data_IF_526268140478
#
_entry.id   IF_526268140478
#
_cell.length_a   1.000
_cell.length_b   1.000
_cell.length_c   1.000
_cell.angle_alpha   90.00
_cell.angle_beta   90.00
_cell.angle_gamma   90.00
#
_symmetry.space_group_name_H-M   'P 1'
#
loop_
_entity.id
_entity.type
_entity.pdbx_description
1 polymer ?
#
# COMPACT_ATOMS: atom_id res chain seq x y z
N UNK A 1 8.29 5.30 10.29
CA UNK A 1 7.17 4.87 10.94
C UNK A 1 7.52 3.33 12.08
N UNK A 2 7.09 2.16 11.78
CA UNK A 2 7.24 0.83 12.02
C UNK A 2 8.08 0.93 13.28
N UNK A 3 9.25 1.16 13.24
CA UNK A 3 10.60 1.93 14.32
C UNK A 3 10.23 2.47 15.01
N UNK A 4 9.04 3.37 14.66
CA UNK A 4 8.83 4.57 15.94
C UNK A 4 7.97 4.09 16.76
N UNK A 5 6.72 2.88 16.06
CA UNK A 5 5.90 2.55 16.82
C UNK A 5 6.44 1.35 17.77
N UNK A 6 7.24 0.20 17.57
CA UNK A 6 8.19 -0.10 17.87
C UNK A 6 8.83 0.07 19.47
N UNK A 7 9.56 1.24 18.86
CA UNK A 7 10.10 2.21 19.99
C UNK A 7 8.77 3.05 21.14
N UNK A 8 7.84 2.98 20.65
CA UNK A 8 6.83 3.10 21.59
C UNK A 8 6.54 4.79 21.90
N UNK A 9 7.48 5.61 20.70
CA UNK A 9 7.42 7.14 20.39
C UNK A 9 6.51 7.28 20.57
N UNK A 10 5.23 7.06 20.27
CA UNK A 10 3.67 7.19 19.85
C UNK A 10 3.12 7.46 21.33
N UNK A 11 3.29 7.21 22.27
CA UNK A 11 2.96 6.69 23.84
C UNK A 11 3.62 7.84 24.78
N UNK A 12 4.81 8.65 24.03
CA UNK A 12 4.93 9.49 24.61
C UNK A 12 4.47 11.15 24.29
N UNK A 13 4.21 11.79 25.39
CA UNK A 13 3.09 12.72 25.19
C UNK A 13 3.48 14.01 23.95
N UNK A 14 5.01 14.23 24.15
CA UNK A 14 5.58 15.04 22.82
C UNK A 14 5.19 14.56 21.57
N UNK A 15 4.37 13.31 21.47
CA UNK A 15 4.11 13.08 20.12
C UNK A 15 2.80 12.60 19.49
N UNK A 16 2.08 13.05 20.63
CA UNK A 16 0.52 12.46 20.13
C UNK A 16 -0.16 12.24 19.20
N UNK A 17 0.50 13.48 18.15
CA UNK A 17 -0.22 13.53 16.77
C UNK A 17 0.37 12.17 16.24
N UNK A 18 1.12 11.58 16.90
CA UNK A 18 1.50 10.35 15.93
C UNK A 18 0.66 8.60 16.35
N UNK A 19 -0.12 9.05 17.56
CA UNK A 19 -0.79 8.26 18.15
C UNK A 19 -2.03 8.16 17.49
N UNK A 20 -2.89 9.94 17.11
CA UNK A 20 -3.57 10.16 16.55
C UNK A 20 -3.91 9.47 15.16
N UNK A 21 -2.88 9.93 14.45
CA UNK A 21 -1.92 9.37 13.39
C UNK A 21 -3.10 7.68 12.91
N UNK A 22 -2.06 7.30 14.03
CA UNK A 22 -2.41 5.86 13.57
C UNK A 22 -3.59 5.03 14.09
N UNK A 23 -4.24 5.52 15.12
CA UNK A 23 -5.32 5.45 15.55
C UNK A 23 -6.84 5.72 14.47
N UNK A 24 -6.55 7.04 13.73
CA UNK A 24 -7.70 7.56 12.67
C UNK A 24 -7.21 6.10 11.34
N UNK A 25 -5.87 5.96 10.94
CA UNK A 25 -5.92 4.86 10.10
C UNK A 25 -6.31 3.46 10.24
N UNK A 26 -6.10 3.23 11.67
CA UNK A 26 -7.20 1.72 12.15
C UNK A 26 -8.52 2.07 12.19
N UNK A 27 -9.28 3.04 12.63
CA UNK A 27 -10.13 3.20 12.73
C UNK A 27 -11.19 3.13 11.49
N UNK A 28 -10.45 3.73 10.52
CA UNK A 28 -10.69 3.82 9.19
C UNK A 28 -11.07 2.63 8.60
N UNK A 29 -9.75 1.63 8.62
CA UNK A 29 -9.61 0.37 8.24
C UNK A 29 -10.78 -0.75 8.87
N UNK A 30 -10.99 -0.56 10.38
CA UNK A 30 -12.42 -1.78 10.52
C UNK A 30 -13.49 -0.66 10.36
N UNK A 31 -13.79 0.29 9.66
CA UNK A 31 -15.16 0.81 9.33
C UNK A 31 -15.30 0.59 8.07
N UNK A 32 -14.50 0.11 6.68
CA UNK A 32 -14.31 -0.23 5.89
C UNK A 32 -15.01 -1.60 5.57
N UNK A 33 -14.21 -2.57 6.68
CA UNK A 33 -13.86 -3.73 6.72
C UNK A 33 -15.39 -4.43 7.09
N UNK A 34 -16.30 -3.32 8.31
CA UNK A 34 -17.85 -3.81 8.80
C UNK A 34 -18.78 -3.06 7.88
N UNK A 35 -18.57 -2.53 6.79
CA UNK A 35 -19.32 -2.14 5.95
C UNK A 35 -19.56 -2.76 4.40
N UNK A 36 -18.89 -4.15 4.47
CA UNK A 36 -18.61 -5.01 3.21
C UNK A 36 -19.14 -6.17 3.61
N UNK A 37 -19.94 -6.65 2.76
CA UNK A 37 -20.20 -8.15 2.46
C UNK A 37 -19.73 -8.64 0.97
N UNK A 38 -18.68 -9.80 1.09
CA UNK A 38 -18.49 -10.66 2.07
C UNK A 38 -17.76 -9.78 2.69
N UNK A 39 -16.95 -10.28 3.95
CA UNK A 39 -16.37 -9.53 4.78
C UNK A 39 -15.31 -9.44 4.30
N UNK A 40 -13.77 -8.48 4.30
CA UNK A 40 -12.77 -8.48 3.49
C UNK A 40 -11.67 -8.60 4.34
N UNK A 41 -10.71 -9.64 4.05
CA UNK A 41 -9.73 -9.74 4.80
C UNK A 41 -9.15 -8.56 5.57
N UNK A 42 -8.50 -8.24 6.48
CA UNK A 42 -7.68 -7.53 7.31
C UNK A 42 -6.66 -8.09 7.67
N UNK A 43 -5.29 -6.86 7.10
CA UNK A 43 -4.01 -7.62 7.02
C UNK A 43 -3.54 -6.28 7.61
N UNK A 44 -2.47 -6.51 8.55
CA UNK A 44 -1.66 -5.11 9.26
C UNK A 44 0.28 -5.59 8.69
N UNK A 45 0.70 -4.60 8.17
CA UNK A 45 2.33 -5.27 7.96
C UNK A 45 3.18 -3.91 8.33
N UNK A 46 4.27 -4.42 8.35
CA UNK A 46 5.10 -3.21 8.32
C UNK A 46 6.27 -3.66 7.04
N UNK A 47 6.94 -3.16 6.70
CA UNK A 47 8.38 -2.89 5.63
C UNK A 47 8.93 -4.26 5.43
N UNK A 48 9.31 -4.98 6.54
CA UNK A 48 9.75 -6.08 7.06
C UNK A 48 9.32 -7.33 7.04
N UNK A 49 8.00 -7.21 7.39
CA UNK A 49 7.17 -8.77 7.79
C UNK A 49 6.92 -9.61 5.89
N UNK A 50 6.60 -10.97 6.37
CA UNK A 50 6.14 -11.62 5.03
C UNK A 50 4.76 -11.26 4.40
N UNK A 51 3.73 -10.63 5.15
CA UNK A 51 2.80 -10.12 4.74
C UNK A 51 2.83 -8.88 3.60
N UNK A 52 3.41 -8.35 3.72
CA UNK A 52 4.04 -7.13 2.51
C UNK A 52 3.96 -7.34 0.89
N UNK A 53 4.17 -8.93 0.97
CA UNK A 53 3.62 -9.32 -0.15
C UNK A 53 2.30 -8.92 -0.86
N UNK A 54 1.33 -9.02 -0.15
CA UNK A 54 -0.11 -8.74 -0.55
C UNK A 54 -0.06 -7.55 -0.88
N UNK A 55 0.49 -6.39 -0.71
CA UNK A 55 0.74 -5.32 -0.89
C UNK A 55 1.41 -5.11 -2.13
N UNK A 56 2.31 -5.32 -2.47
CA UNK A 56 3.62 -5.12 -3.46
C UNK A 56 3.03 -5.81 -4.64
N UNK A 57 2.38 -7.64 -4.60
CA UNK A 57 1.46 -8.10 -5.62
C UNK A 57 0.38 -6.92 -6.12
N UNK A 58 0.24 -5.85 -6.19
CA UNK A 58 -0.76 -4.69 -6.41
C UNK A 58 -0.43 -3.76 -6.66
N UNK A 59 0.90 -3.67 -6.46
CA UNK A 59 1.25 -2.44 -6.98
C UNK A 59 1.84 -2.30 -8.28
N UNK A 60 1.81 -0.81 -9.14
CA UNK A 60 2.34 -0.48 -10.13
C UNK A 60 3.92 -1.25 -10.22
N UNK A 61 4.54 -1.94 -11.12
CA UNK A 61 6.24 -2.03 -11.05
C UNK A 61 6.96 -0.73 -11.61
N UNK A 62 6.52 0.34 -11.52
CA UNK A 62 7.04 1.63 -12.22
C UNK A 62 8.42 2.23 -11.60
N UNK A 63 8.50 1.66 -10.26
CA UNK A 63 9.97 1.43 -9.69
C UNK A 63 10.53 -0.10 -9.69
N UNK A 64 11.99 0.05 -10.83
CA UNK A 64 12.68 -1.06 -10.62
C UNK A 64 13.36 -1.58 -9.39
N UNK A 65 13.59 -2.41 -9.44
CA UNK A 65 14.15 -3.24 -7.55
C UNK A 65 12.86 -3.07 -6.36
N UNK A 66 11.99 -2.01 -6.32
CA UNK A 66 10.97 -2.28 -5.12
C UNK A 66 10.21 -3.44 -5.21
N UNK A 67 9.85 -3.28 -6.52
CA UNK A 67 8.36 -4.89 -6.63
C UNK A 67 9.15 -5.42 -8.03
N UNK A 68 9.59 -6.77 -7.19
CA UNK A 68 10.47 -8.18 -7.99
C UNK A 68 9.52 -8.44 -8.83
N UNK A 69 9.52 -8.30 -10.40
CA UNK A 69 8.12 -8.75 -10.78
C UNK A 69 8.73 -8.31 -12.80
N UNK A 70 8.17 -9.46 -13.84
CA UNK A 70 8.12 -9.56 -14.77
C UNK A 70 7.17 -8.23 -15.26
N UNK A 71 6.07 -8.43 -15.20
CA UNK A 71 5.26 -7.76 -15.11
C UNK A 71 5.86 -5.91 -15.76
N UNK A 72 5.07 -5.74 -16.97
CA UNK A 72 5.37 -4.40 -16.97
C UNK A 72 4.73 -2.99 -16.62
N UNK A 73 5.07 -2.40 -16.39
CA UNK A 73 4.26 -1.18 -15.84
C UNK A 73 3.52 -0.34 -16.38
N UNK A 74 2.85 0.73 -16.14
CA UNK A 74 1.51 1.27 -16.40
C UNK A 74 1.73 2.28 -17.11
N UNK A 75 3.51 2.82 -17.53
CA UNK A 75 3.91 3.94 -18.17
C UNK A 75 4.35 3.39 -19.79
N UNK A 76 5.07 1.97 -19.34
CA UNK A 76 5.14 1.08 -20.79
C UNK A 76 4.11 0.33 -21.39
N UNK A 77 3.08 0.05 -20.72
CA UNK A 77 1.49 -0.37 -21.18
C UNK A 77 0.79 0.79 -21.78
N UNK A 78 0.75 1.95 -21.51
CA UNK A 78 -0.01 3.14 -21.64
C UNK A 78 0.77 3.58 -23.31
N UNK A 79 2.25 3.31 -22.85
CA UNK A 79 2.83 4.26 -24.28
C UNK A 79 2.89 2.86 -25.13
N UNK A 80 2.43 1.84 -24.98
CA UNK A 80 2.76 0.32 -26.54
C UNK A 80 0.98 0.31 -26.91
N UNK A 81 -0.26 0.68 -25.84
CA UNK A 81 -1.14 1.38 -26.31
C UNK A 81 -1.34 2.66 -27.66
N UNK A 82 -0.47 3.66 -27.05
CA UNK A 82 -0.63 4.91 -27.52
C UNK A 82 -0.70 4.65 -29.29
N UNK A 83 0.90 4.42 -29.28
CA UNK A 83 1.71 3.57 -30.66
C UNK A 83 0.46 2.99 -31.65
N UNK A 84 -0.54 1.38 -30.52
CA UNK A 84 -1.50 0.81 -31.52
C UNK A 84 -2.74 1.60 -32.05
N UNK A 85 -2.70 2.90 -31.27
CA UNK A 85 -4.04 3.38 -31.51
C UNK A 85 -3.49 4.57 -33.31
N UNK A 86 -2.60 5.10 -32.88
CA UNK A 86 -1.85 5.87 -33.76
C UNK A 86 -1.39 5.14 -34.99
N UNK A 87 -1.17 3.82 -35.20
CA UNK A 87 -0.76 2.86 -36.47
C UNK A 87 -1.63 1.91 -36.98
N UNK A 88 -2.83 2.42 -36.34
CA UNK A 88 -4.28 1.64 -36.64
C UNK A 88 -5.07 2.44 -37.86
N UNK A 89 -4.64 3.74 -38.42
CA UNK A 89 -4.79 4.54 -38.70
C UNK A 89 -4.32 4.74 -40.35
#
# INVERSE_FOLDING_TARGET
VARWIKEKVHEQEEYKFLKELIECVEKRAREIVAARLPTPQYTVCDQDGSQKRLLLSRLNPSTRGQVITDDIDFGTFYTCLCKLIVTSN
#
